data_IF_259228631326
#
_entry.id   IF_259228631326
#
_cell.length_a   1.000
_cell.length_b   1.000
_cell.length_c   1.000
_cell.angle_alpha   90.00
_cell.angle_beta   90.00
_cell.angle_gamma   90.00
#
_symmetry.space_group_name_H-M   'P 1'
#
loop_
_entity.id
_entity.type
_entity.pdbx_description
1 polymer ?
#
# COMPACT_ATOMS: atom_id res chain seq x y z
N UNK A 1 5.57 -0.79 24.96
CA UNK A 1 5.62 0.71 24.22
C UNK A 1 4.26 1.60 24.30
N UNK A 2 4.68 2.89 24.23
CA UNK A 2 3.12 3.73 23.95
C UNK A 2 3.48 4.18 22.74
N UNK A 3 2.13 4.46 22.58
CA UNK A 3 2.05 4.61 21.29
C UNK A 3 1.58 6.29 21.25
N UNK A 4 2.02 7.48 20.77
CA UNK A 4 1.52 8.76 20.30
C UNK A 4 1.15 9.12 19.65
N UNK A 5 -0.28 8.91 20.50
CA UNK A 5 -1.64 9.02 19.53
C UNK A 5 -1.74 10.66 18.82
N UNK A 6 -0.82 11.36 19.76
CA UNK A 6 -0.82 12.92 18.84
C UNK A 6 -0.48 12.66 17.39
N UNK A 7 0.31 11.16 16.73
CA UNK A 7 0.67 11.53 15.54
C UNK A 7 -0.44 11.06 14.71
N UNK A 8 -0.60 11.52 13.85
CA UNK A 8 -1.49 10.80 13.04
C UNK A 8 -0.93 8.98 12.54
N UNK A 9 -1.46 8.37 12.13
CA UNK A 9 -1.66 7.14 11.93
C UNK A 9 -2.01 6.71 10.75
N UNK A 10 -1.56 5.86 9.80
CA UNK A 10 -1.94 5.08 8.62
C UNK A 10 -2.04 3.81 8.44
N UNK A 11 -3.25 3.28 8.67
CA UNK A 11 -3.66 1.61 7.97
C UNK A 11 -3.77 1.77 7.05
N UNK A 12 -2.19 0.74 6.30
CA UNK A 12 -2.64 0.30 4.59
C UNK A 12 -2.50 -0.82 4.76
N UNK A 13 -3.10 -1.47 3.31
CA UNK A 13 -2.51 -2.54 3.09
C UNK A 13 -2.64 -2.74 1.08
N UNK A 14 -2.07 -3.36 0.51
CA UNK A 14 -1.34 -3.75 -0.53
C UNK A 14 -2.35 -4.68 -1.27
N UNK A 15 -2.86 -4.99 -2.67
CA UNK A 15 -3.07 -5.70 -3.22
C UNK A 15 -2.18 -5.81 -4.56
N UNK A 16 -1.57 -7.07 -4.79
CA UNK A 16 -0.79 -7.65 -5.90
C UNK A 16 -0.64 -9.20 -6.75
N UNK A 17 -0.73 -8.75 -7.65
CA UNK A 17 -0.79 -9.53 -8.49
C UNK A 17 0.11 -11.18 -8.28
N UNK A 18 0.92 -10.92 -7.19
CA UNK A 18 1.54 -12.26 -6.39
C UNK A 18 2.65 -11.88 -5.42
N UNK A 19 3.30 -13.01 -5.12
CA UNK A 19 4.09 -12.72 -3.78
C UNK A 19 5.27 -12.54 -3.89
N UNK A 20 6.00 -12.34 -5.44
CA UNK A 20 7.34 -12.14 -5.53
C UNK A 20 7.32 -10.49 -6.21
N UNK A 21 7.87 -9.58 -5.40
CA UNK A 21 7.98 -8.00 -5.25
C UNK A 21 8.94 -7.68 -6.72
N UNK A 22 9.90 -8.70 -7.43
CA UNK A 22 10.24 -8.70 -8.64
C UNK A 22 9.57 -8.80 -9.76
N UNK A 23 8.69 -9.60 -9.66
CA UNK A 23 7.56 -10.65 -10.58
C UNK A 23 6.33 -10.09 -10.47
N UNK A 24 5.94 -9.52 -9.81
CA UNK A 24 4.38 -8.98 -9.66
C UNK A 24 4.19 -7.75 -9.32
N UNK A 25 2.89 -7.67 -9.42
CA UNK A 25 2.90 -5.77 -9.57
C UNK A 25 1.71 -5.51 -8.38
N UNK A 26 1.74 -4.35 -8.02
CA UNK A 26 0.82 -3.77 -7.41
C UNK A 26 -0.16 -3.05 -7.83
N UNK A 27 -1.17 -3.64 -7.41
CA UNK A 27 -2.91 -3.44 -8.00
C UNK A 27 -3.56 -2.38 -7.37
N UNK A 28 -3.97 -2.36 -6.45
CA UNK A 28 -4.27 -1.75 -5.09
C UNK A 28 -3.83 -1.13 -4.09
N UNK A 29 -3.72 0.07 -3.75
CA UNK A 29 -3.69 0.75 -2.43
C UNK A 29 -4.32 1.13 -1.78
N UNK A 30 -4.88 0.49 -0.73
CA UNK A 30 -5.88 0.82 0.68
C UNK A 30 -5.18 1.85 2.08
N UNK A 31 -5.76 2.98 2.13
CA UNK A 31 -5.36 3.42 3.71
C UNK A 31 -6.06 4.25 4.20
N UNK A 32 -6.84 4.24 5.55
CA UNK A 32 -7.36 5.20 6.07
C UNK A 32 -6.05 5.82 7.19
N UNK A 33 -6.64 6.99 7.61
CA UNK A 33 -5.61 7.79 8.29
C UNK A 33 -6.53 7.70 10.02
N UNK A 34 -6.38 7.68 11.04
CA UNK A 34 -6.49 8.26 12.17
C UNK A 34 -5.84 9.17 12.87
N UNK A 35 -6.66 10.33 13.56
CA UNK A 35 -6.10 11.71 14.27
C UNK A 35 -6.65 11.10 15.34
N UNK A 36 -5.70 11.88 16.67
CA UNK A 36 -6.51 11.49 17.97
C UNK A 36 -7.62 10.34 18.24
N UNK A 37 -7.58 9.38 17.60
CA UNK A 37 -8.70 7.99 17.52
C UNK A 37 -9.89 8.10 16.79
N UNK A 38 -9.73 8.98 15.62
CA UNK A 38 -10.74 9.69 15.07
C UNK A 38 -10.58 8.82 13.47
N UNK A 39 -11.48 8.03 12.63
CA UNK A 39 -11.33 8.32 11.15
C UNK A 39 -11.25 9.56 10.20
N UNK A 40 -9.42 9.69 10.33
CA UNK A 40 -9.43 10.73 9.00
C UNK A 40 -9.60 10.61 7.80
N UNK A 41 -8.52 11.15 6.81
CA UNK A 41 -9.01 11.26 4.88
C UNK A 41 -8.57 9.90 5.07
N UNK A 42 -9.46 9.22 4.23
CA UNK A 42 -8.88 7.30 3.12
C UNK A 42 -8.01 7.95 2.03
N UNK A 43 -7.04 7.11 1.30
CA UNK A 43 -7.02 7.16 0.10
C UNK A 43 -7.17 5.63 -0.68
N UNK A 44 -7.75 5.48 -1.41
CA UNK A 44 -7.48 4.23 -2.24
C UNK A 44 -7.69 4.54 -3.45
N UNK A 45 -6.72 3.44 -4.34
CA UNK A 45 -6.40 3.75 -5.90
C UNK A 45 -6.16 2.29 -6.45
N UNK A 46 -7.32 2.16 -7.51
CA UNK A 46 -6.66 1.05 -8.07
C UNK A 46 -5.43 1.60 -9.16
N UNK A 47 -4.73 0.48 -9.35
CA UNK A 47 -3.34 0.25 -10.11
C UNK A 47 -3.25 -0.39 -11.57
N UNK A 48 -3.24 0.24 -12.52
CA UNK A 48 -3.43 -0.69 -13.96
C UNK A 48 -1.53 -1.39 -14.13
N UNK A 49 -1.15 -2.65 -14.11
CA UNK A 49 -0.98 -3.60 -14.02
C UNK A 49 -0.14 -3.54 -15.43
N UNK A 50 1.00 -3.78 -15.67
CA UNK A 50 1.78 -4.13 -17.39
C UNK A 50 0.88 -5.17 -18.00
N UNK A 51 0.16 -6.40 -17.43
CA UNK A 51 -0.25 -7.14 -17.52
C UNK A 51 -1.84 -7.65 -17.06
N UNK A 52 -3.01 -8.32 -18.17
CA UNK A 52 -3.60 -8.56 -17.83
C UNK A 52 -3.65 -9.42 -16.23
N UNK A 53 -4.56 -9.53 -15.48
CA UNK A 53 -4.93 -9.54 -14.36
C UNK A 53 -5.50 -11.22 -14.77
N UNK A 54 -4.68 -12.47 -14.02
CA UNK A 54 -5.53 -13.51 -14.28
C UNK A 54 -6.13 -14.14 -13.70
N UNK A 55 -7.43 -15.28 -13.77
CA UNK A 55 -8.48 -15.47 -12.49
C UNK A 55 -8.29 -15.71 -11.33
N UNK A 56 -7.38 -16.12 -11.01
CA UNK A 56 -6.44 -16.88 -9.71
C UNK A 56 -6.06 -15.23 -9.12
N UNK A 57 -5.67 -14.78 -10.01
CA UNK A 57 -5.87 -12.96 -8.47
C UNK A 57 -6.88 -12.28 -8.56
N UNK A 58 -7.97 -12.36 -9.39
CA UNK A 58 -9.16 -12.02 -9.09
C UNK A 58 -9.59 -12.82 -7.81
N UNK A 59 -10.01 -14.18 -7.86
CA UNK A 59 -9.97 -14.97 -7.13
C UNK A 59 -9.74 -14.49 -5.33
N UNK A 60 -8.59 -14.54 -5.52
CA UNK A 60 -8.01 -14.29 -4.45
C UNK A 60 -7.58 -12.41 -3.72
N UNK A 61 -7.74 -11.68 -4.69
CA UNK A 61 -8.09 -10.72 -4.49
C UNK A 61 -9.32 -9.60 -4.35
N UNK A 62 -10.07 -10.58 -5.23
CA UNK A 62 -11.72 -9.93 -5.49
C UNK A 62 -11.49 -8.45 -6.83
N UNK A 63 -10.55 -8.11 -7.17
CA UNK A 63 -10.02 -7.29 -7.93
C UNK A 63 -9.69 -8.29 -9.56
N UNK A 64 -10.59 -7.33 -10.25
CA UNK A 64 -10.80 -7.84 -11.52
C UNK A 64 -10.32 -6.61 -12.62
N UNK A 65 -9.97 -7.42 -14.21
CA UNK A 65 -9.24 -6.98 -15.05
C UNK A 65 -10.13 -5.15 -15.33
N UNK A 66 -11.55 -5.19 -15.27
CA UNK A 66 -12.36 -4.03 -15.38
C UNK A 66 -11.98 -3.05 -14.93
N UNK A 67 -11.88 -3.26 -13.04
CA UNK A 67 -11.49 -2.51 -12.43
C UNK A 67 -9.85 -1.55 -12.23
N UNK A 68 -9.35 -1.87 -13.02
CA UNK A 68 -8.06 -1.86 -13.39
C UNK A 68 -7.68 -1.24 -14.55
N UNK A 69 -8.66 -2.04 -15.45
CA UNK A 69 -7.96 -1.64 -16.91
C UNK A 69 -8.00 0.20 -17.60
N UNK A 70 -8.81 1.21 -17.29
CA UNK A 70 -9.11 2.53 -16.88
C UNK A 70 -7.78 2.81 -15.51
N UNK A 71 -7.20 2.18 -14.80
CA UNK A 71 -6.47 2.92 -13.15
C UNK A 71 -5.50 3.54 -14.09
N UNK A 72 -4.83 4.41 -12.81
CA UNK A 72 -3.71 5.16 -13.26
C UNK A 72 -2.03 4.29 -13.09
N UNK A 73 -1.34 4.53 -13.63
CA UNK A 73 -0.16 3.54 -13.04
C UNK A 73 0.45 3.49 -12.25
N UNK A 74 1.04 2.44 -11.55
CA UNK A 74 1.73 3.10 -10.04
C UNK A 74 2.92 4.01 -10.01
N UNK A 75 3.19 4.90 -11.30
CA UNK A 75 3.90 6.03 -11.68
C UNK A 75 3.39 7.44 -11.52
N UNK A 76 2.11 6.65 -11.38
CA UNK A 76 1.50 8.28 -11.16
C UNK A 76 0.81 8.00 -9.90
N UNK A 77 0.30 6.98 -9.38
CA UNK A 77 -0.11 6.36 -8.17
C UNK A 77 0.88 7.18 -6.93
N UNK A 78 2.08 6.76 -6.71
CA UNK A 78 3.19 6.74 -5.55
C UNK A 78 3.45 8.04 -5.34
N UNK A 79 3.46 9.17 -5.79
CA UNK A 79 3.68 10.81 -5.91
C UNK A 79 2.28 11.00 -4.69
N UNK A 80 0.98 10.91 -5.08
CA UNK A 80 0.01 10.93 -4.04
C UNK A 80 0.15 10.05 -2.80
N UNK A 81 0.24 8.73 -3.49
CA UNK A 81 0.65 8.24 -1.44
C UNK A 81 1.73 8.44 -0.57
N UNK A 82 2.78 8.97 -1.55
CA UNK A 82 4.04 9.55 -0.55
C UNK A 82 3.65 10.33 0.26
N UNK A 83 2.65 11.71 -0.55
CA UNK A 83 2.66 12.91 -0.17
C UNK A 83 1.15 12.06 1.23
N UNK A 84 0.60 11.71 0.81
CA UNK A 84 -0.86 10.59 1.96
C UNK A 84 0.35 10.42 3.24
N UNK A 85 1.03 10.08 2.96
CA UNK A 85 1.75 8.88 4.18
C UNK A 85 2.47 10.07 4.70
N UNK A 86 3.01 11.34 4.24
CA UNK A 86 4.13 11.95 5.34
C UNK A 86 3.95 12.30 6.23
N UNK A 87 5.02 11.91 7.43
CA UNK A 87 5.12 12.27 8.38
C UNK A 87 4.39 11.74 9.35
N UNK A 88 3.46 10.61 8.89
CA UNK A 88 3.03 10.05 9.75
C UNK A 88 3.41 8.29 10.02
N UNK A 89 2.78 7.74 11.20
CA UNK A 89 3.28 6.41 11.59
C UNK A 89 2.04 5.79 11.04
N UNK A 90 2.90 4.47 9.85
CA UNK A 90 2.12 3.38 9.60
C UNK A 90 1.70 1.82 9.89
N UNK A 91 0.80 1.58 9.97
CA UNK A 91 0.63 0.60 10.42
C UNK A 91 -0.10 -0.31 9.12
N UNK A 92 0.29 -2.00 9.62
CA UNK A 92 -0.08 -2.94 8.22
C UNK A 92 0.00 -4.83 9.15
N UNK A 93 -1.14 -5.00 8.78
CA UNK A 93 -0.79 -6.77 9.37
C UNK A 93 -0.05 -7.31 7.95
N UNK A 94 1.38 -7.79 8.80
CA UNK A 94 2.23 -8.17 8.18
C UNK A 94 2.91 -6.94 7.29
N UNK A 95 3.29 -6.00 8.20
CA UNK A 95 3.87 -5.19 7.07
C UNK A 95 5.30 -5.53 6.72
N UNK A 96 6.21 -6.56 6.70
CA UNK A 96 7.51 -6.88 6.32
C UNK A 96 7.39 -7.11 4.71
N UNK A 97 6.19 -7.68 4.05
CA UNK A 97 5.25 -8.15 2.86
C UNK A 97 5.35 -7.12 2.28
N UNK A 98 4.56 -5.81 2.71
CA UNK A 98 3.79 -5.00 2.15
C UNK A 98 5.12 -3.87 1.94
N UNK A 99 5.32 -3.43 2.41
CA UNK A 99 7.15 -3.25 2.60
C UNK A 99 8.17 -3.26 1.47
N UNK A 100 8.10 -4.64 1.96
CA UNK A 100 9.38 -5.00 0.93
C UNK A 100 8.87 -5.10 -0.95
N UNK A 101 7.44 -5.11 -0.76
CA UNK A 101 6.94 -5.32 -2.31
C UNK A 101 7.12 -3.58 -2.77
N UNK A 102 6.54 -2.45 -2.16
CA UNK A 102 6.33 -1.66 -1.69
C UNK A 102 7.72 -0.36 -2.04
N UNK A 103 8.81 -1.18 -1.46
CA UNK A 103 10.04 -0.42 -1.76
C UNK A 103 10.48 -1.06 -3.06
N UNK A 104 10.74 -2.51 -2.99
CA UNK A 104 11.17 -2.83 -4.42
C UNK A 104 10.57 -1.87 -5.69
N UNK A 105 8.89 -1.56 -5.73
CA UNK A 105 8.85 -0.63 -6.47
C UNK A 105 9.20 0.33 -6.66
N UNK A 106 9.18 1.32 -5.15
CA UNK A 106 9.86 2.69 -5.06
C UNK A 106 11.53 3.36 -6.10
N UNK A 107 11.75 2.08 -5.46
CA UNK A 107 13.59 1.46 -5.82
C UNK A 107 13.63 1.99 -7.38
N UNK A 108 12.56 0.66 -8.33
CA UNK A 108 12.65 0.59 -9.39
C UNK A 108 11.78 2.10 -9.95
N UNK A 109 11.14 3.00 -9.63
CA UNK A 109 10.84 4.06 -9.88
C UNK A 109 11.59 5.51 -9.75
N UNK A 110 12.66 4.94 -8.74
CA UNK A 110 13.83 6.38 -8.80
C UNK A 110 13.46 6.81 -7.24
N UNK A 111 12.48 6.41 -6.55
CA UNK A 111 12.32 6.50 -4.95
C UNK A 111 13.36 5.88 -3.68
N UNK A 112 13.20 6.68 -3.21
CA UNK A 112 13.89 6.47 -2.12
C UNK A 112 12.40 5.36 -0.92
N UNK A 113 13.43 4.42 -0.57
CA UNK A 113 12.53 3.40 0.41
C UNK A 113 11.68 4.14 1.73
N UNK A 114 10.68 3.61 1.71
CA UNK A 114 9.94 4.05 2.78
C UNK A 114 10.39 4.14 3.98
N UNK A 115 10.40 5.42 4.87
CA UNK A 115 10.92 5.85 5.97
C UNK A 115 10.57 6.15 7.45
N UNK A 116 9.10 5.67 6.75
CA UNK A 116 7.88 6.25 7.96
C UNK A 116 8.80 5.39 9.44
N UNK A 117 7.68 5.81 9.96
CA UNK A 117 8.22 4.57 11.62
C UNK A 117 6.58 3.38 11.27
N UNK A 118 6.85 2.41 10.91
CA UNK A 118 5.88 1.37 10.55
C UNK A 118 6.11 0.16 11.84
N UNK A 119 4.60 0.26 11.99
CA UNK A 119 4.26 -0.72 13.19
C UNK A 119 3.29 -1.80 12.38
N UNK A 120 3.99 -3.15 12.62
CA UNK A 120 3.34 -4.58 12.16
C UNK A 120 2.68 -5.40 13.40
N UNK A 121 1.44 -5.39 13.01
CA UNK A 121 0.03 -5.55 13.98
C UNK A 121 0.41 -7.30 14.21
N UNK A 122 0.84 -8.09 13.46
CA UNK A 122 1.09 -9.57 12.85
C UNK A 122 2.65 -9.82 14.34
N UNK A 123 3.39 -8.99 14.33
CA UNK A 123 4.46 -9.02 15.15
C UNK A 123 3.88 -8.31 16.48
N UNK A 124 2.62 -7.79 16.84
CA UNK A 124 2.26 -7.80 18.28
C UNK A 124 1.22 -8.96 19.33
N UNK A 125 0.94 -9.53 17.90
CA UNK A 125 0.60 -10.73 18.79
C UNK A 125 0.86 -11.69 19.65
#
# INVERSE_FOLDING_TARGET
>A
MELNLTRPIVFFDLETTGISPLAHEIIEIGAVDFVNGNVGKTFQRFVKPSVQISEQTTELTGITQADVENAPSLKDVIPEFLKYIEGKVLVAHNAEFDLTFLNAHLRRLGYNEIKNTVIDTLKLS
#
